data_IF_217541887221
#
_entry.id   IF_217541887221
#
_cell.length_a   1.000
_cell.length_b   1.000
_cell.length_c   1.000
_cell.angle_alpha   90.00
_cell.angle_beta   90.00
_cell.angle_gamma   90.00
#
_symmetry.space_group_name_H-M   'P 1'
#
loop_
_entity.id
_entity.type
_entity.pdbx_description
1 polymer ?
#
# COMPACT_ATOMS: atom_id res chain seq x y z
N UNK A 1 -13.78 0.82 2.43
CA UNK A 1 -12.98 1.18 4.02
C UNK A 1 -12.11 0.10 4.13
N UNK A 2 -10.89 0.91 4.69
CA UNK A 2 -9.78 -0.27 5.15
C UNK A 2 -9.96 -0.20 6.65
N UNK A 3 -9.96 -1.73 7.06
CA UNK A 3 -10.42 -2.07 8.41
C UNK A 3 -9.21 -2.53 8.74
N UNK A 4 -8.22 -3.06 8.28
CA UNK A 4 -6.82 -3.39 8.95
C UNK A 4 -6.01 -2.04 9.17
N UNK A 5 -5.36 -1.67 10.19
CA UNK A 5 -5.13 -0.53 10.64
C UNK A 5 -3.25 -0.72 10.07
N UNK A 6 -2.89 -1.67 9.55
CA UNK A 6 -1.96 -2.31 8.78
C UNK A 6 -1.96 -1.80 7.21
N UNK A 7 -3.20 -2.02 6.50
CA UNK A 7 -3.36 -1.32 5.38
C UNK A 7 -3.01 -0.01 5.40
N UNK A 8 -3.50 0.76 5.72
CA UNK A 8 -3.04 2.00 6.53
C UNK A 8 -1.39 2.49 6.24
N UNK A 9 -0.74 1.47 7.84
CA UNK A 9 0.31 2.24 6.87
C UNK A 9 1.08 1.48 6.63
N UNK A 10 1.06 0.76 5.28
CA UNK A 10 1.62 0.23 4.01
C UNK A 10 1.16 1.44 3.02
N UNK A 11 0.34 2.23 3.17
CA UNK A 11 -0.38 3.20 2.02
C UNK A 11 0.36 4.29 2.55
N UNK A 12 0.64 4.86 3.94
CA UNK A 12 1.57 5.69 4.47
C UNK A 12 2.85 5.65 4.20
N UNK A 13 3.17 4.36 4.15
CA UNK A 13 4.48 4.15 3.69
C UNK A 13 5.14 4.60 1.89
N UNK A 14 4.00 3.89 1.13
CA UNK A 14 4.31 4.61 0.14
C UNK A 14 4.01 6.14 -0.34
N UNK A 15 3.46 6.40 0.72
CA UNK A 15 3.32 8.26 0.74
C UNK A 15 4.17 9.03 0.91
N UNK A 16 4.81 8.35 1.62
CA UNK A 16 6.55 9.03 2.30
C UNK A 16 7.45 9.11 1.52
N UNK A 17 7.32 8.09 0.77
CA UNK A 17 8.75 7.77 -0.24
C UNK A 17 8.52 8.37 -1.42
N UNK A 18 7.00 9.36 -1.66
CA UNK A 18 6.16 9.50 -3.09
C UNK A 18 5.72 8.42 -4.06
N UNK A 19 5.84 7.66 -3.66
CA UNK A 19 5.08 6.03 -4.94
C UNK A 19 3.92 6.95 -5.36
N UNK A 20 4.43 6.76 -7.02
CA UNK A 20 3.04 7.28 -7.52
C UNK A 20 2.34 5.91 -8.49
N UNK A 21 1.38 6.30 -9.16
CA UNK A 21 0.33 5.17 -9.59
C UNK A 21 0.92 4.09 -10.08
N UNK A 22 1.40 3.43 -10.90
CA UNK A 22 1.83 2.61 -11.17
C UNK A 22 3.48 2.47 -11.04
N UNK A 23 3.80 2.76 -9.87
CA UNK A 23 5.01 2.09 -8.88
C UNK A 23 4.81 1.13 -8.28
N UNK A 24 5.76 0.91 -8.36
CA UNK A 24 5.81 -0.31 -7.46
C UNK A 24 6.54 0.05 -5.86
N UNK A 25 5.88 -0.67 -4.76
CA UNK A 25 6.39 -0.27 -3.33
C UNK A 25 7.69 -0.43 -3.35
N UNK A 26 8.36 0.71 -2.26
CA UNK A 26 9.75 0.20 -1.77
C UNK A 26 9.93 -1.17 -1.01
N UNK A 27 10.99 -1.90 -1.80
CA UNK A 27 11.06 -2.87 -0.94
C UNK A 27 11.22 -3.42 0.23
N UNK A 28 12.86 -2.31 0.59
CA UNK A 28 13.10 -2.61 1.98
C UNK A 28 12.10 -1.66 3.13
N UNK A 29 11.05 -1.33 2.21
CA UNK A 29 10.26 -1.25 3.79
C UNK A 29 8.83 -1.77 3.98
N UNK A 30 8.67 -2.74 2.93
CA UNK A 30 7.64 -3.53 2.26
C UNK A 30 8.43 -5.05 3.66
N UNK A 31 9.74 -5.27 3.04
CA UNK A 31 10.59 -6.17 4.03
C UNK A 31 10.59 -5.72 5.88
N UNK A 32 10.86 -4.39 5.95
CA UNK A 32 10.35 -3.97 7.15
C UNK A 32 9.26 -4.30 8.51
N UNK A 33 8.39 -4.11 7.05
CA UNK A 33 6.95 -4.70 7.37
C UNK A 33 6.21 -5.80 7.40
N UNK A 34 7.50 -6.51 6.56
CA UNK A 34 7.42 -7.84 6.94
C UNK A 34 7.87 -8.70 8.15
N UNK A 35 8.71 -8.28 8.85
CA UNK A 35 9.74 -8.54 9.57
C UNK A 35 9.07 -8.11 11.03
N UNK A 36 8.12 -7.17 11.08
CA UNK A 36 7.46 -6.61 12.39
C UNK A 36 6.52 -7.07 12.50
N UNK A 37 5.34 -7.51 10.88
CA UNK A 37 4.41 -7.64 11.72
C UNK A 37 4.10 -9.06 10.32
N UNK A 38 4.71 -10.26 10.29
CA UNK A 38 4.74 -11.29 10.15
C UNK A 38 3.22 -12.42 10.05
N UNK A 39 2.75 -12.17 11.04
CA UNK A 39 1.17 -12.93 11.00
C UNK A 39 0.00 -12.25 10.41
N UNK A 40 0.09 -10.88 10.50
CA UNK A 40 -1.07 -9.72 10.18
C UNK A 40 -0.56 -9.37 8.55
N UNK A 41 0.46 -9.44 8.18
CA UNK A 41 0.41 -8.59 6.64
C UNK A 41 -0.10 -8.80 5.61
N UNK A 42 -0.15 -10.25 5.54
CA UNK A 42 -1.18 -11.17 4.79
C UNK A 42 -2.41 -10.87 4.66
N UNK A 43 -3.25 -10.18 6.17
CA UNK A 43 -4.59 -9.94 5.82
C UNK A 43 -4.46 -8.55 5.32
N UNK A 44 -3.46 -7.47 5.68
CA UNK A 44 -3.37 -6.12 5.29
C UNK A 44 -2.88 -6.06 3.80
N UNK A 45 -2.23 -6.78 3.21
CA UNK A 45 -2.25 -6.61 1.59
C UNK A 45 -3.37 -7.31 0.81
N UNK A 46 -4.31 -8.48 1.38
CA UNK A 46 -5.24 -8.93 0.75
C UNK A 46 -6.33 -7.84 1.07
N UNK A 47 -6.91 -7.35 1.71
CA UNK A 47 -7.49 -5.87 1.85
C UNK A 47 -7.21 -4.79 0.74
N UNK A 48 -6.01 -4.95 0.94
CA UNK A 48 -5.50 -3.76 -0.41
C UNK A 48 -5.70 -4.31 -1.76
N UNK A 49 -5.61 -5.23 -1.97
CA UNK A 49 -6.05 -5.77 -3.07
C UNK A 49 -7.53 -5.94 -3.28
N UNK A 50 -8.35 -6.81 -2.48
CA UNK A 50 -9.81 -6.62 -2.61
C UNK A 50 -10.62 -5.02 -2.36
N UNK A 51 -10.02 -3.91 -2.19
CA UNK A 51 -10.37 -2.62 -2.50
C UNK A 51 -9.56 -1.66 -3.33
N UNK A 52 -8.98 -2.63 -4.49
CA UNK A 52 -8.32 -1.93 -5.86
C UNK A 52 -7.26 -1.32 -5.26
N UNK A 53 -6.45 -1.19 -4.25
CA UNK A 53 -5.37 -0.11 -3.58
C UNK A 53 -3.82 -0.58 -3.95
N UNK A 54 -3.92 -1.63 -4.39
CA UNK A 54 -2.50 -2.11 -4.47
C UNK A 54 -2.79 -3.54 -5.86
N UNK A 55 -1.89 -3.75 -6.84
CA UNK A 55 -1.84 -4.48 -7.58
C UNK A 55 -0.57 -5.37 -7.30
N UNK A 56 -1.40 -6.95 -6.97
CA UNK A 56 0.43 -7.67 -6.98
C UNK A 56 1.04 -7.95 -8.54
N UNK A 57 1.71 -8.14 -8.60
CA UNK A 57 3.02 -8.12 -9.94
C UNK A 57 3.61 -9.00 -9.77
N UNK A 58 3.68 -9.97 -10.86
CA UNK A 58 4.85 -11.63 -10.79
C UNK A 58 6.14 -11.13 -11.04
N UNK A 59 6.97 -11.36 -9.60
CA UNK A 59 8.71 -11.49 -9.48
C UNK A 59 8.76 -9.56 -8.81
N UNK A 60 8.03 -8.85 -9.13
CA UNK A 60 7.91 -7.53 -8.34
C UNK A 60 7.25 -7.15 -7.09
N UNK A 61 8.03 -6.14 -6.68
CA UNK A 61 7.06 -5.72 -5.20
C UNK A 61 5.79 -4.87 -5.51
N UNK A 62 4.75 -5.62 -4.85
CA UNK A 62 3.09 -4.95 -5.28
C UNK A 62 3.16 -3.31 -5.97
N UNK A 63 2.33 -3.21 -6.38
CA UNK A 63 2.00 -1.86 -7.13
C UNK A 63 1.14 -1.13 -7.06
N UNK A 64 1.41 0.33 -6.46
CA UNK A 64 0.64 1.47 -6.02
C UNK A 64 -0.36 1.47 -7.23
N UNK A 65 -1.90 1.36 -7.29
CA UNK A 65 -2.67 1.53 -8.09
C UNK A 65 -3.02 2.99 -8.05
N UNK A 66 -3.98 3.56 -9.63
CA UNK A 66 -4.23 4.82 -9.14
C UNK A 66 -5.43 4.84 -8.52
N UNK A 67 -6.22 4.16 -8.19
CA UNK A 67 -7.18 4.16 -6.54
C UNK A 67 -6.24 4.25 -5.37
N UNK A 68 -4.95 3.53 -5.62
CA UNK A 68 -4.33 3.59 -4.45
C UNK A 68 -3.68 5.16 -3.68
N UNK A 69 -3.25 5.19 -5.26
CA UNK A 69 -2.72 7.22 -5.15
C UNK A 69 -4.13 8.24 -4.63
N UNK A 70 -5.17 7.96 -5.19
CA UNK A 70 -6.10 8.64 -5.24
C UNK A 70 -6.15 8.79 -4.10
N UNK A 71 -6.25 7.93 -2.68
CA UNK A 71 -6.84 7.52 -2.04
C UNK A 71 -5.92 7.96 -0.82
N UNK A 72 -4.50 8.38 -1.28
CA UNK A 72 -3.56 8.70 -0.52
C UNK A 72 -3.03 10.13 -0.84
N UNK A 73 -3.25 10.24 -1.72
CA UNK A 73 -3.61 11.99 -2.10
C UNK A 73 -4.49 13.17 -2.65
N UNK A 74 -5.19 12.32 -2.98
CA UNK A 74 -6.96 12.38 -3.38
C UNK A 74 -7.76 13.00 -2.09
N UNK A 75 -7.47 12.73 -0.72
CA UNK A 75 -8.34 13.45 0.39
C UNK A 75 -7.28 14.51 0.14
N UNK A 76 -6.16 15.38 0.14
CA UNK A 76 -5.25 16.65 -0.15
C UNK A 76 -6.20 17.31 -1.00
N UNK A 77 -7.06 17.44 -2.02
CA UNK A 77 -7.25 18.48 -2.97
C UNK A 77 -8.78 19.22 -2.10
N UNK A 78 -9.22 18.80 -0.91
CA UNK A 78 -10.45 19.83 -0.42
C UNK A 78 -9.93 20.49 0.54
N UNK A 79 -8.86 21.91 0.17
CA UNK A 79 -8.22 22.90 0.64
C UNK A 79 -8.38 24.10 0.27
#
# INVERSE_FOLDING_TARGET
MLHNPLSHKILLVAAEHNVQAGEVLPEKAFDLLLDENPETIGEALMELYLEGLLEEVPHEVDKLTHAGAAFIYGKQSSL
#
